data_IF_126808310310
#
_entry.id   IF_126808310310
#
_cell.length_a   1.000
_cell.length_b   1.000
_cell.length_c   1.000
_cell.angle_alpha   90.00
_cell.angle_beta   90.00
_cell.angle_gamma   90.00
#
_symmetry.space_group_name_H-M   'P 1'
#
loop_
_entity.id
_entity.type
_entity.pdbx_description
1 polymer ?
#
# COMPACT_ATOMS: atom_id res chain seq x y z
N UNK A 1 3.33 16.95 -6.51
CA UNK A 1 2.08 15.49 -5.32
C UNK A 1 2.46 16.05 -4.11
N UNK A 2 1.17 15.64 -3.36
CA UNK A 2 0.94 15.85 -1.82
C UNK A 2 1.54 15.04 -1.17
N UNK A 3 2.35 15.02 -0.18
CA UNK A 3 2.99 14.21 0.99
C UNK A 3 2.20 14.30 2.11
N UNK A 4 1.63 12.99 2.93
CA UNK A 4 1.26 13.39 3.89
C UNK A 4 2.38 13.18 5.28
N UNK A 5 2.22 13.97 6.49
CA UNK A 5 3.65 14.31 6.85
C UNK A 5 2.91 13.71 8.37
N UNK A 6 3.47 12.79 8.41
CA UNK A 6 3.01 11.79 9.61
C UNK A 6 1.57 11.47 10.35
N UNK A 7 1.09 10.88 9.19
CA UNK A 7 -0.90 10.82 9.33
C UNK A 7 -0.82 10.30 10.89
N UNK A 8 -0.28 9.40 11.23
CA UNK A 8 -0.32 8.32 12.34
C UNK A 8 -0.90 9.83 13.35
N UNK A 9 0.10 11.17 13.89
CA UNK A 9 0.21 11.82 14.95
C UNK A 9 -1.12 12.29 14.74
N UNK A 10 -1.76 13.04 13.52
CA UNK A 10 -2.59 14.03 13.88
C UNK A 10 -4.58 13.14 13.62
N UNK A 11 -3.89 12.16 12.98
CA UNK A 11 -5.47 11.11 12.11
C UNK A 11 -5.88 10.17 13.96
N UNK A 12 -4.67 9.70 14.95
CA UNK A 12 -4.97 9.21 16.02
C UNK A 12 -5.55 10.20 16.91
N UNK A 13 -5.12 11.48 17.20
CA UNK A 13 -5.79 12.54 17.97
C UNK A 13 -7.16 12.70 17.60
N UNK A 14 -7.96 12.43 16.48
CA UNK A 14 -8.89 13.02 15.90
C UNK A 14 -10.59 11.96 16.14
N UNK A 15 -9.72 10.75 16.88
CA UNK A 15 -10.72 9.29 17.10
C UNK A 15 -11.26 8.63 15.73
N UNK A 16 -10.11 8.87 14.46
CA UNK A 16 -10.51 8.44 13.11
C UNK A 16 -10.15 7.01 13.42
N UNK A 17 -10.47 5.73 12.56
CA UNK A 17 -9.94 4.81 12.65
C UNK A 17 -9.19 3.90 11.45
N UNK A 18 -8.87 5.31 10.07
CA UNK A 18 -8.75 4.81 8.89
C UNK A 18 -7.90 5.94 8.15
N UNK A 19 -6.76 6.43 7.32
CA UNK A 19 -6.43 7.04 6.54
C UNK A 19 -6.44 6.39 4.93
N UNK A 20 -6.48 7.63 4.19
CA UNK A 20 -6.96 7.27 2.37
C UNK A 20 -6.44 7.83 1.77
N UNK A 21 -4.92 7.67 1.80
CA UNK A 21 -3.79 8.29 1.05
C UNK A 21 -3.76 8.06 -0.60
N UNK A 22 -2.85 9.11 -1.03
CA UNK A 22 -3.33 8.74 -2.51
C UNK A 22 -1.69 7.65 -2.66
N UNK A 23 -2.23 6.64 -3.76
CA UNK A 23 -0.98 5.64 -3.62
C UNK A 23 0.67 6.14 -3.87
N UNK A 24 1.30 7.08 -4.04
CA UNK A 24 2.52 7.76 -3.98
C UNK A 24 2.72 8.04 -2.50
N UNK A 25 2.17 8.03 -1.74
CA UNK A 25 2.11 8.29 -0.23
C UNK A 25 2.59 7.03 0.11
N UNK A 26 2.81 5.77 -0.77
CA UNK A 26 3.34 4.51 0.06
C UNK A 26 5.08 4.16 -0.29
N UNK A 27 5.72 5.15 -0.70
CA UNK A 27 6.61 5.72 -0.95
C UNK A 27 7.63 6.61 0.31
N UNK A 28 6.32 6.92 1.26
CA UNK A 28 7.22 7.44 2.70
C UNK A 28 7.42 6.16 3.12
N UNK A 29 8.26 6.30 3.76
CA UNK A 29 8.89 5.12 4.79
C UNK A 29 8.38 4.78 5.72
N UNK A 30 8.05 3.51 6.06
CA UNK A 30 7.16 3.02 7.37
C UNK A 30 5.88 3.68 7.78
N UNK A 31 5.35 4.31 6.30
CA UNK A 31 3.90 5.06 6.54
C UNK A 31 3.09 3.99 6.77
N UNK A 32 2.79 2.62 6.64
CA UNK A 32 1.65 1.82 6.93
C UNK A 32 2.05 1.06 8.15
N UNK A 33 3.50 0.88 8.68
CA UNK A 33 3.83 0.55 9.76
C UNK A 33 3.52 1.18 10.81
N UNK A 34 3.76 2.81 10.63
CA UNK A 34 3.51 3.77 11.95
C UNK A 34 1.95 3.66 11.91
N UNK A 35 1.15 3.70 10.75
CA UNK A 35 -0.35 4.05 10.96
C UNK A 35 -0.95 2.77 11.52
N UNK A 36 -0.84 1.26 11.29
CA UNK A 36 -0.79 0.56 11.85
C UNK A 36 -0.69 0.35 13.58
N UNK A 37 0.76 0.35 13.56
CA UNK A 37 0.81 0.57 15.15
C UNK A 37 0.27 1.95 15.76
N UNK A 38 -0.08 2.91 15.33
CA UNK A 38 -1.20 3.71 15.85
C UNK A 38 -2.77 3.30 15.94
N UNK A 39 -3.19 2.14 15.51
CA UNK A 39 -4.55 1.54 15.29
C UNK A 39 -4.99 1.77 14.04
N UNK A 40 -4.52 2.35 13.15
CA UNK A 40 -4.69 3.14 11.83
C UNK A 40 -4.88 2.30 10.72
N UNK A 41 -6.06 2.21 9.71
CA UNK A 41 -5.88 1.27 8.80
C UNK A 41 -5.55 2.34 7.72
N UNK A 42 -4.77 1.81 6.73
CA UNK A 42 -4.46 2.36 5.67
C UNK A 42 -5.20 1.78 4.33
N UNK A 43 -5.96 2.83 3.55
CA UNK A 43 -6.81 2.23 2.05
C UNK A 43 -6.53 3.05 1.43
N UNK A 44 -5.87 2.65 0.67
CA UNK A 44 -5.31 3.11 -1.15
C UNK A 44 -5.93 3.97 -2.11
N UNK A 45 -5.78 5.00 -2.79
CA UNK A 45 -6.46 5.21 -3.95
C UNK A 45 -5.49 6.01 -4.80
N UNK A 46 -5.97 5.92 -6.22
CA UNK A 46 -6.73 4.80 -7.09
C UNK A 46 -5.73 3.73 -7.45
N UNK A 47 -5.52 2.70 -7.74
CA UNK A 47 -4.57 2.27 -7.85
C UNK A 47 -5.22 1.20 -9.09
N UNK A 48 -4.81 1.46 -10.27
CA UNK A 48 -4.96 0.82 -11.35
C UNK A 48 -3.60 -0.06 -11.96
N UNK A 49 -2.41 0.25 -12.11
CA UNK A 49 -1.27 -0.41 -12.73
C UNK A 49 -1.00 -1.69 -11.36
N UNK A 50 -0.69 -2.53 -11.92
CA UNK A 50 -0.05 -3.57 -11.52
C UNK A 50 0.66 -3.80 -10.19
N UNK A 51 2.05 -3.29 -11.09
CA UNK A 51 3.06 -3.03 -10.42
C UNK A 51 2.69 -2.48 -8.85
N UNK A 52 1.59 -1.14 -8.76
CA UNK A 52 1.45 -0.47 -7.59
C UNK A 52 0.59 -1.48 -6.89
N UNK A 53 -0.39 -2.31 -7.65
CA UNK A 53 -1.29 -2.82 -6.59
C UNK A 53 -0.58 -4.08 -5.98
N UNK A 54 0.60 -4.81 -7.01
CA UNK A 54 1.57 -5.55 -5.95
C UNK A 54 2.31 -5.12 -5.01
N UNK A 55 2.66 -4.09 -4.97
CA UNK A 55 3.67 -3.08 -4.09
C UNK A 55 2.20 -2.88 -2.71
N UNK A 56 1.33 -2.24 -3.47
CA UNK A 56 0.19 -2.07 -2.10
C UNK A 56 0.16 -3.96 -1.39
N UNK A 57 -0.06 -4.47 -1.91
CA UNK A 57 -0.21 -5.88 -1.01
C UNK A 57 1.05 -6.39 -0.50
N UNK A 58 2.05 -6.11 -0.69
CA UNK A 58 3.47 -5.84 -0.31
C UNK A 58 3.66 -5.29 0.99
N UNK A 59 3.14 -3.93 0.60
CA UNK A 59 3.26 -3.00 2.01
C UNK A 59 2.12 -3.51 3.28
N UNK A 60 0.69 -4.60 2.78
CA UNK A 60 0.15 -4.91 3.40
C UNK A 60 -1.47 -3.85 3.81
N UNK A 61 -1.03 -3.10 2.34
CA UNK A 61 -2.64 -2.04 2.94
C UNK A 61 -3.94 -2.98 3.23
N UNK A 62 -4.64 -2.06 3.94
CA UNK A 62 -5.94 -2.83 4.39
C UNK A 62 -6.88 -2.33 3.04
N UNK A 63 -7.09 -1.89 2.47
CA UNK A 63 -8.18 -1.50 1.02
C UNK A 63 -7.11 -0.96 -0.06
N UNK A 64 -7.52 -1.78 -1.29
CA UNK A 64 -7.15 -1.08 -2.36
C UNK A 64 -8.14 -0.83 -3.11
N UNK A 65 -8.64 0.56 -3.54
CA UNK A 65 -9.74 1.48 -4.25
C UNK A 65 -8.92 1.48 -5.62
N UNK A 66 -9.38 0.73 -6.78
CA UNK A 66 -9.08 0.60 -7.99
C UNK A 66 -10.19 1.03 -9.09
N UNK A 67 -9.98 1.14 -10.16
CA UNK A 67 -11.06 0.96 -11.35
C UNK A 67 -10.98 -0.16 -12.34
N UNK A 68 -10.02 -1.13 -11.54
CA UNK A 68 -9.75 -2.59 -12.24
C UNK A 68 -10.30 -3.70 -11.34
N UNK A 69 -11.03 -3.43 -10.90
CA UNK A 69 -11.30 -4.77 -9.29
C UNK A 69 -10.90 -6.00 -10.20
N UNK A 70 -11.61 -6.95 -11.15
CA UNK A 70 -11.26 -8.07 -11.57
C UNK A 70 -9.57 -8.40 -11.30
N UNK A 71 -9.02 -7.51 -12.08
CA UNK A 71 -7.35 -7.29 -12.23
C UNK A 71 -6.94 -7.64 -10.73
N UNK A 72 -7.26 -6.49 -9.85
CA UNK A 72 -6.90 -6.53 -8.68
C UNK A 72 -7.51 -7.89 -7.77
N UNK A 73 -8.61 -8.69 -7.86
CA UNK A 73 -8.54 -10.13 -7.21
C UNK A 73 -7.84 -10.97 -7.54
N UNK A 74 -7.58 -11.03 -8.92
CA UNK A 74 -6.51 -11.81 -9.48
C UNK A 74 -4.96 -12.05 -9.23
N UNK A 75 -4.41 -10.95 -8.75
CA UNK A 75 -3.53 -10.13 -7.99
C UNK A 75 -3.67 -10.16 -7.01
N UNK A 76 -4.01 -10.21 -5.34
CA UNK A 76 -4.42 -10.99 -4.74
C UNK A 76 -4.59 -11.98 -4.61
N UNK A 77 -5.17 -13.17 -5.02
CA UNK A 77 -5.73 -14.29 -5.01
C UNK A 77 -3.40 -15.18 -5.20
N UNK A 78 -3.52 -14.66 -6.60
CA UNK A 78 -1.84 -14.73 -6.75
C UNK A 78 -1.07 -14.76 -5.85
N UNK A 79 -1.04 -13.35 -5.31
CA UNK A 79 0.14 -13.29 -3.74
C UNK A 79 -0.74 -13.95 -2.24
N UNK A 80 -1.95 -14.45 -2.38
CA UNK A 80 -2.06 -15.41 -1.73
C UNK A 80 -1.89 -16.93 -1.68
N UNK A 81 -1.44 -17.32 -2.87
CA UNK A 81 -1.03 -18.63 -3.19
C UNK A 81 -0.15 -18.68 -3.44
N UNK A 82 1.21 -17.69 -3.51
CA UNK A 82 2.71 -17.79 -3.36
C UNK A 82 3.02 -17.40 -2.56
N UNK A 83 2.57 -16.30 -1.49
CA UNK A 83 3.08 -15.38 -0.56
C UNK A 83 3.73 -14.29 -0.55
N UNK A 84 3.22 -13.86 -2.02
CA UNK A 84 4.18 -12.63 -2.45
C UNK A 84 5.03 -12.49 -3.53
N UNK A 85 5.34 -14.19 -3.88
CA UNK A 85 6.92 -14.03 -4.67
C UNK A 85 6.55 -13.68 -5.88
N UNK A 86 5.74 -13.92 -6.53
CA UNK A 86 5.45 -13.48 -8.13
C UNK A 86 4.94 -11.35 -8.40
N UNK A 87 4.77 -11.01 -6.57
CA UNK A 87 4.44 -9.84 -6.69
C UNK A 87 5.96 -8.91 -6.37
N UNK A 88 6.96 -10.00 -5.38
CA UNK A 88 8.46 -9.21 -5.50
C UNK A 88 9.28 -9.24 -7.04
N UNK A 89 9.28 -10.27 -7.82
CA UNK A 89 9.51 -10.53 -9.21
C UNK A 89 8.73 -9.38 -10.04
N UNK A 90 7.96 -9.28 -9.67
CA UNK A 90 7.16 -7.93 -10.44
C UNK A 90 8.05 -6.50 -10.11
N UNK A 91 8.28 -6.18 -8.91
CA UNK A 91 8.79 -4.78 -8.39
C UNK A 91 10.25 -5.26 -8.72
N UNK A 92 10.69 -6.05 -8.55
CA UNK A 92 12.26 -6.30 -9.13
C UNK A 92 12.33 -5.85 -10.82
N UNK A 93 11.26 -6.68 -11.49
CA UNK A 93 11.50 -5.97 -13.10
C UNK A 93 10.85 -5.02 -13.49
N UNK A 94 10.59 -4.58 -12.70
CA UNK A 94 10.17 -2.54 -12.94
C UNK A 94 11.16 -1.97 -11.94
N UNK A 95 12.10 -2.16 -11.78
CA UNK A 95 12.64 -1.00 -10.94
C UNK A 95 12.46 -0.90 -9.86
N UNK A 96 11.35 -1.62 -8.88
CA UNK A 96 10.65 -0.18 -8.18
C UNK A 96 10.69 -1.34 -6.70
N UNK A 97 11.63 -2.32 -6.80
CA UNK A 97 12.11 -3.25 -5.57
C UNK A 97 12.49 -1.92 -4.30
N UNK A 98 12.99 -0.78 -4.61
CA UNK A 98 13.43 0.09 -3.48
C UNK A 98 12.14 1.02 -2.97
N UNK A 99 10.65 0.35 -3.48
CA UNK A 99 9.53 1.29 -2.38
C UNK A 99 9.41 0.43 -1.46
N UNK A 100 9.34 -0.86 -1.44
CA UNK A 100 9.39 -1.83 -0.04
C UNK A 100 10.49 -1.32 0.79
N UNK A 101 11.55 -0.67 0.67
CA UNK A 101 12.97 -0.92 1.51
C UNK A 101 13.16 0.26 1.74
N UNK A 102 12.43 1.40 1.09
CA UNK A 102 13.10 2.88 1.90
C UNK A 102 13.62 2.71 3.44
N UNK A 103 14.94 3.24 3.49
CA UNK A 103 15.12 2.85 5.33
C UNK A 103 14.48 3.87 5.74
#
# INVERSE_FOLDING_TARGET
SEVLYDPHVYAGGCGVGAIHPMFNNLQVPDLVKNCHEAGLKVNVWTIDEEVFLNSALLLNVDVIMTNLPARAIELRDQYLKDGGLSALQSLKNSGLLDLLTVP
#
